data_IF_634680709225
#
_entry.id   IF_634680709225
#
_cell.length_a   1.000
_cell.length_b   1.000
_cell.length_c   1.000
_cell.angle_alpha   90.00
_cell.angle_beta   90.00
_cell.angle_gamma   90.00
#
_symmetry.space_group_name_H-M   'P 1'
#
loop_
_entity.id
_entity.type
_entity.pdbx_description
1 polymer ?
#
# COMPACT_ATOMS: atom_id res chain seq x y z
N UNK A 1 21.10 -11.63 -21.29
CA UNK A 1 19.93 -10.60 -21.01
C UNK A 1 20.64 -9.85 -19.88
N UNK A 2 20.37 -8.79 -19.67
CA UNK A 2 20.49 -7.52 -18.94
C UNK A 2 19.86 -7.77 -17.54
N UNK A 3 20.74 -7.34 -16.07
CA UNK A 3 20.23 -8.03 -14.99
C UNK A 3 19.57 -6.70 -14.98
N UNK A 4 18.05 -6.84 -14.55
CA UNK A 4 17.12 -5.75 -13.96
C UNK A 4 17.39 -5.75 -12.27
N UNK A 5 18.05 -4.74 -12.17
CA UNK A 5 18.33 -4.79 -10.48
C UNK A 5 17.13 -4.03 -9.36
N UNK A 6 15.86 -4.51 -10.60
CA UNK A 6 14.33 -4.03 -9.70
C UNK A 6 14.13 -5.27 -9.64
N UNK A 7 14.78 -6.04 -8.35
CA UNK A 7 14.08 -7.31 -7.53
C UNK A 7 12.58 -6.97 -7.27
N UNK A 8 11.52 -7.23 -7.82
CA UNK A 8 10.39 -7.38 -7.46
C UNK A 8 9.85 -5.99 -7.26
N UNK A 9 9.06 -5.55 -8.60
CA UNK A 9 8.31 -4.47 -7.75
C UNK A 9 7.14 -4.16 -6.63
N UNK A 10 8.38 -3.69 -5.52
CA UNK A 10 7.57 -3.62 -4.37
C UNK A 10 6.32 -2.78 -4.43
N UNK A 11 5.03 -3.40 -3.78
CA UNK A 11 3.96 -1.83 -4.23
C UNK A 11 3.82 -1.57 -2.93
N UNK A 12 3.53 -0.24 -3.56
CA UNK A 12 3.41 1.31 -2.42
C UNK A 12 1.96 1.41 -2.00
N UNK A 13 1.43 1.67 -0.98
CA UNK A 13 0.14 2.27 -1.08
C UNK A 13 0.15 3.34 -0.39
N UNK A 14 -0.36 4.67 -0.97
CA UNK A 14 -0.45 6.04 -0.30
C UNK A 14 -1.96 6.13 -0.28
N UNK A 15 -2.65 6.47 1.30
CA UNK A 15 -4.03 6.04 1.94
C UNK A 15 -3.97 7.52 2.28
N UNK A 16 -4.83 8.71 1.72
CA UNK A 16 -6.04 9.97 2.56
C UNK A 16 -6.96 8.75 3.10
N UNK A 17 -7.12 10.10 4.16
CA UNK A 17 -8.16 9.00 5.03
C UNK A 17 -9.45 10.09 5.27
N UNK A 18 -10.56 9.65 4.96
CA UNK A 18 -11.97 10.50 4.83
C UNK A 18 -11.83 11.31 6.40
N UNK A 19 -12.44 12.97 6.39
CA UNK A 19 -12.11 13.50 7.50
C UNK A 19 -12.88 12.93 8.90
N UNK A 20 -12.00 13.15 9.90
CA UNK A 20 -13.15 12.06 10.99
C UNK A 20 -13.34 10.69 11.09
N UNK A 21 -12.05 9.90 9.80
CA UNK A 21 -11.61 8.77 9.91
C UNK A 21 -10.19 8.31 10.48
N UNK A 22 -10.26 7.10 10.82
CA UNK A 22 -8.61 6.89 11.38
C UNK A 22 -8.38 5.32 11.16
N UNK A 23 -7.44 4.90 10.58
CA UNK A 23 -7.30 3.65 10.23
C UNK A 23 -5.54 3.74 10.61
N UNK A 24 -5.21 1.93 11.10
CA UNK A 24 -3.60 1.83 11.12
C UNK A 24 -3.58 0.97 10.17
N UNK A 25 -2.08 0.69 9.96
CA UNK A 25 -1.09 -0.10 9.47
C UNK A 25 -2.13 -1.49 8.93
N UNK A 26 -1.87 -2.40 10.51
CA UNK A 26 -2.68 -3.16 10.55
C UNK A 26 -3.69 -3.62 9.97
N UNK A 27 -4.82 -2.58 9.81
CA UNK A 27 -6.38 -2.77 9.65
C UNK A 27 -6.30 -2.76 7.86
N UNK A 28 -5.67 -1.67 7.47
CA UNK A 28 -5.43 -1.53 6.24
C UNK A 28 -4.63 -3.22 5.21
N UNK A 29 -3.52 -3.48 5.91
CA UNK A 29 -3.15 -4.50 5.75
C UNK A 29 -4.12 -6.07 5.78
N UNK A 30 -4.62 -5.98 7.04
CA UNK A 30 -5.54 -7.22 7.07
C UNK A 30 -6.82 -7.09 5.93
N UNK A 31 -7.29 -5.75 5.67
CA UNK A 31 -8.30 -5.60 4.47
C UNK A 31 -7.59 -6.05 3.00
N UNK A 32 -5.90 -5.91 3.02
CA UNK A 32 -5.43 -5.86 1.50
C UNK A 32 -5.43 -7.64 1.66
N UNK A 33 -5.29 -8.41 2.59
CA UNK A 33 -4.86 -9.39 2.72
C UNK A 33 -5.84 -10.39 2.04
N UNK A 34 -7.27 -9.87 2.92
CA UNK A 34 -8.52 -10.59 2.84
C UNK A 34 -9.22 -9.85 1.35
N UNK A 35 -8.61 -9.07 0.72
CA UNK A 35 -9.69 -8.59 -0.07
C UNK A 35 -8.68 -8.84 -2.15
N UNK A 36 -7.07 -9.40 -1.40
CA UNK A 36 -6.34 -9.29 -2.57
C UNK A 36 -5.52 -10.77 -2.80
N UNK A 37 -4.81 -10.90 -3.79
CA UNK A 37 -4.28 -11.72 -3.67
C UNK A 37 -2.43 -11.23 -3.07
N UNK A 38 -2.14 -12.29 -2.58
CA UNK A 38 -0.49 -11.58 -1.32
C UNK A 38 0.61 -11.16 -1.99
N UNK A 39 0.46 -11.47 -3.53
CA UNK A 39 1.63 -10.71 -4.56
C UNK A 39 1.15 -8.86 -4.78
N UNK A 40 -0.02 -8.26 -4.11
CA UNK A 40 -0.47 -6.97 -4.51
C UNK A 40 -1.12 -6.61 -3.18
N UNK A 41 -0.61 -6.97 -2.03
CA UNK A 41 -0.69 -6.12 -0.96
C UNK A 41 0.18 -5.95 -0.98
N UNK A 42 0.16 -4.33 -0.76
CA UNK A 42 1.28 -3.44 -0.14
C UNK A 42 2.60 -3.63 1.04
N UNK A 43 3.22 -3.88 0.06
CA UNK A 43 4.60 -3.67 1.10
C UNK A 43 5.26 -2.35 2.46
N UNK A 44 4.39 -1.55 1.70
CA UNK A 44 4.71 -0.25 1.69
C UNK A 44 3.51 0.96 2.36
N UNK A 45 3.10 1.34 3.37
CA UNK A 45 1.71 1.62 3.23
C UNK A 45 2.26 2.98 3.74
N UNK A 46 1.59 4.50 3.36
CA UNK A 46 1.96 5.11 3.86
C UNK A 46 0.55 6.56 3.93
N UNK A 47 0.83 6.86 4.90
CA UNK A 47 -0.40 7.71 5.16
C UNK A 47 -0.29 9.47 4.95
N UNK A 48 -1.26 9.60 4.10
CA UNK A 48 -0.90 11.51 3.55
C UNK A 48 -2.18 12.38 3.67
N UNK A 49 -2.26 13.40 4.16
CA UNK A 49 -3.53 14.15 4.37
C UNK A 49 -3.79 14.66 2.96
N UNK A 50 -3.35 14.13 1.91
CA UNK A 50 -3.42 14.36 0.24
C UNK A 50 -2.91 13.71 -0.82
N UNK A 51 -3.86 13.52 -1.72
CA UNK A 51 -2.86 12.91 -2.77
C UNK A 51 -2.51 13.86 -3.94
N UNK A 52 -1.22 14.11 -3.83
CA UNK A 52 -0.60 15.01 -4.89
C UNK A 52 -0.93 14.66 -6.42
N UNK A 53 -1.86 15.66 -6.84
CA UNK A 53 -2.10 15.02 -8.84
C UNK A 53 -1.06 15.03 -9.57
#
# INVERSE_FOLDING_TARGET
GVPSDLGEDEVMAAIVLKPGKTATHEEILAHCEENMAKYMVPRYIEFRDELTK
#
